data_IF_854064983121
#
_entry.id   IF_854064983121
#
_cell.length_a   1.000
_cell.length_b   1.000
_cell.length_c   1.000
_cell.angle_alpha   90.00
_cell.angle_beta   90.00
_cell.angle_gamma   90.00
#
_symmetry.space_group_name_H-M   'P 1'
#
loop_
_entity.id
_entity.type
_entity.pdbx_description
1 polymer ?
#
# COMPACT_ATOMS: atom_id res chain seq x y z
N UNK A 1 7.57 -27.29 16.84
CA UNK A 1 5.96 -27.00 16.14
C UNK A 1 5.57 -26.01 16.87
N UNK A 2 5.61 -24.91 15.78
CA UNK A 2 5.33 -23.69 16.56
C UNK A 2 4.12 -23.24 15.87
N UNK A 3 2.84 -22.95 16.49
CA UNK A 3 1.92 -22.51 15.75
C UNK A 3 1.84 -20.93 15.06
N UNK A 4 2.02 -20.77 14.13
CA UNK A 4 2.38 -19.77 13.15
C UNK A 4 0.75 -18.91 12.99
N UNK A 5 0.30 -18.25 14.01
CA UNK A 5 -1.48 -17.62 13.54
C UNK A 5 -0.80 -16.75 12.32
N UNK A 6 -1.29 -16.63 11.58
CA UNK A 6 -1.54 -15.47 10.90
C UNK A 6 -1.38 -14.23 11.07
N UNK A 7 -0.50 -13.18 10.97
CA UNK A 7 -0.80 -11.78 11.44
C UNK A 7 -2.02 -11.41 11.01
N UNK A 8 -3.00 -11.15 11.40
CA UNK A 8 -4.23 -10.40 11.09
C UNK A 8 -4.30 -9.08 10.98
N UNK A 9 -3.20 -8.50 10.92
CA UNK A 9 -2.52 -7.13 11.27
C UNK A 9 -2.36 -6.15 9.91
N UNK A 10 -2.78 -7.14 8.71
CA UNK A 10 -2.48 -6.43 7.26
C UNK A 10 -4.20 -5.31 7.36
N UNK A 11 -5.10 -5.82 7.01
CA UNK A 11 -6.45 -5.20 7.40
C UNK A 11 -6.51 -4.53 8.61
N UNK A 12 -6.11 -4.57 9.87
CA UNK A 12 -5.98 -3.35 10.68
C UNK A 12 -4.69 -2.26 10.40
N UNK A 13 -4.16 -2.57 9.44
CA UNK A 13 -2.97 -1.52 8.85
C UNK A 13 -3.67 -0.37 8.30
N UNK A 14 -4.67 -0.35 7.30
CA UNK A 14 -4.97 0.75 6.67
C UNK A 14 -6.17 2.05 8.30
N UNK A 15 -6.50 0.65 8.56
CA UNK A 15 -7.61 1.51 9.25
C UNK A 15 -6.71 2.08 10.97
N UNK A 16 -5.26 1.42 10.98
CA UNK A 16 -4.14 2.15 12.05
C UNK A 16 -3.63 3.51 10.81
N UNK A 17 -3.21 3.17 9.89
CA UNK A 17 -2.89 4.67 9.22
C UNK A 17 -3.61 5.61 9.79
N UNK A 18 -4.95 5.78 9.84
CA UNK A 18 -5.82 6.83 10.36
C UNK A 18 -5.88 6.70 11.78
N UNK A 19 -5.71 5.51 12.20
CA UNK A 19 -5.82 6.10 14.04
C UNK A 19 -3.85 6.82 14.50
N UNK A 20 -2.75 6.85 13.84
CA UNK A 20 -1.44 6.68 13.92
C UNK A 20 -1.34 8.04 12.73
N UNK A 21 -2.15 8.72 11.98
CA UNK A 21 -2.39 10.26 11.70
C UNK A 21 -3.26 10.69 12.85
N UNK A 22 -3.90 10.19 13.55
CA UNK A 22 -4.82 10.91 14.70
C UNK A 22 -3.66 11.10 15.52
N UNK A 23 -2.76 10.08 15.99
CA UNK A 23 -1.18 10.23 17.09
C UNK A 23 -0.69 11.57 16.83
N UNK A 24 -0.40 10.95 15.91
CA UNK A 24 1.00 11.97 15.22
C UNK A 24 0.66 13.44 14.99
N UNK A 25 -0.72 13.81 14.19
CA UNK A 25 -1.17 14.86 14.33
C UNK A 25 -1.65 15.69 15.92
N UNK A 26 -2.19 14.38 16.53
CA UNK A 26 -3.04 15.07 18.34
C UNK A 26 -1.68 15.54 18.84
N UNK A 27 -0.85 14.67 18.45
CA UNK A 27 0.89 15.16 19.39
C UNK A 27 1.40 16.15 19.31
N UNK A 28 1.36 16.32 17.66
CA UNK A 28 1.97 17.54 17.10
C UNK A 28 1.22 18.78 17.24
N UNK A 29 -0.12 19.08 18.00
CA UNK A 29 -1.02 20.06 18.43
C UNK A 29 -1.19 19.79 20.25
N UNK A 30 -0.98 19.20 20.51
CA UNK A 30 -0.85 19.40 22.33
C UNK A 30 0.29 19.59 22.67
N UNK A 31 1.39 19.99 22.16
CA UNK A 31 2.79 20.50 22.65
C UNK A 31 3.02 21.96 23.19
N UNK A 32 2.03 23.05 22.75
CA UNK A 32 1.65 24.19 22.60
C UNK A 32 0.56 24.63 23.81
N UNK A 33 -0.47 24.24 24.89
CA UNK A 33 -1.54 24.17 25.68
C UNK A 33 -0.70 24.58 26.62
N UNK A 34 -0.22 25.62 27.19
CA UNK A 34 -0.42 26.11 28.78
C UNK A 34 -1.34 27.44 28.66
N UNK A 35 -2.75 27.15 28.71
CA UNK A 35 -3.52 28.38 29.19
C UNK A 35 -4.20 29.38 28.40
N UNK A 36 -4.80 29.11 27.48
CA UNK A 36 -6.21 29.77 27.23
C UNK A 36 -7.22 28.95 25.84
N UNK A 37 -8.59 29.26 27.09
CA UNK A 37 -9.73 28.62 26.49
C UNK A 37 -9.54 29.31 24.58
N UNK A 38 -9.47 28.11 23.94
CA UNK A 38 -10.03 28.06 22.40
C UNK A 38 -10.65 27.12 22.05
N UNK A 39 -11.88 27.67 21.28
CA UNK A 39 -12.88 26.83 20.70
C UNK A 39 -12.00 27.02 19.46
N UNK A 40 -12.03 25.60 18.81
CA UNK A 40 -12.84 25.13 17.21
C UNK A 40 -12.23 25.72 16.30
N UNK A 41 -10.69 26.45 16.36
CA UNK A 41 -9.87 27.22 15.21
C UNK A 41 -8.98 26.05 14.92
N UNK A 42 -9.42 24.63 14.71
CA UNK A 42 -8.35 23.59 14.39
C UNK A 42 -7.80 23.32 12.78
N UNK A 43 -6.36 23.25 12.56
CA UNK A 43 -6.03 23.29 11.35
C UNK A 43 -5.47 24.05 10.50
N UNK A 44 -6.74 25.13 10.01
CA UNK A 44 -6.41 25.94 8.89
C UNK A 44 -5.56 26.96 9.25
N UNK A 45 -5.44 27.83 10.72
CA UNK A 45 -4.28 28.55 10.91
C UNK A 45 -2.56 27.84 11.08
N UNK A 46 -2.88 26.59 10.67
CA UNK A 46 -1.02 26.10 10.88
C UNK A 46 -0.61 26.55 9.34
N UNK A 47 -1.29 26.13 8.04
CA UNK A 47 -1.01 25.85 6.74
C UNK A 47 -0.87 27.57 6.24
N UNK A 48 -1.14 28.55 7.00
CA UNK A 48 -1.15 30.18 6.13
C UNK A 48 0.16 30.46 5.57
N UNK A 49 0.21 31.11 4.99
CA UNK A 49 1.59 32.29 4.23
C UNK A 49 2.09 33.03 5.23
N UNK A 50 2.02 33.40 6.19
CA UNK A 50 2.27 34.63 7.18
C UNK A 50 2.86 33.17 8.06
N UNK A 51 2.11 31.92 8.78
CA UNK A 51 2.95 31.20 9.56
C UNK A 51 3.81 30.37 8.82
N UNK A 52 4.09 29.93 7.59
CA UNK A 52 4.90 28.78 6.83
C UNK A 52 5.86 28.87 7.11
N UNK A 53 6.95 29.99 7.75
CA UNK A 53 8.38 29.55 7.82
C UNK A 53 8.64 29.15 9.59
N UNK A 54 7.57 29.26 10.33
CA UNK A 54 7.44 28.34 11.34
C UNK A 54 7.18 27.20 11.26
N UNK A 55 5.59 26.69 10.27
CA UNK A 55 5.18 25.41 10.40
C UNK A 55 6.14 24.82 9.33
N UNK A 56 7.23 25.01 8.63
CA UNK A 56 7.91 24.28 7.72
C UNK A 56 9.11 24.00 8.81
N UNK A 57 9.40 24.68 9.29
CA UNK A 57 10.54 24.38 10.23
C UNK A 57 10.29 23.25 11.40
N UNK A 58 8.97 23.29 12.29
CA UNK A 58 8.46 22.21 13.02
C UNK A 58 8.12 20.88 11.97
N UNK A 59 7.69 20.82 10.38
CA UNK A 59 7.14 19.80 9.90
C UNK A 59 8.69 19.33 9.95
N UNK A 60 10.11 19.74 8.96
CA UNK A 60 11.14 19.53 9.23
C UNK A 60 11.53 18.70 10.17
N UNK A 61 11.60 19.17 11.31
CA UNK A 61 11.83 18.91 12.40
C UNK A 61 11.56 17.18 12.95
N UNK A 62 9.64 17.15 12.87
CA UNK A 62 9.37 16.24 12.99
C UNK A 62 9.40 14.87 11.83
N UNK A 63 9.44 15.30 10.64
CA UNK A 63 9.91 14.20 9.72
C UNK A 63 11.18 13.78 9.65
N UNK A 64 12.17 14.23 10.20
CA UNK A 64 13.81 14.22 10.02
C UNK A 64 14.06 12.93 10.92
N UNK A 65 13.33 12.40 11.65
CA UNK A 65 12.91 11.08 12.27
C UNK A 65 12.78 10.12 11.61
N UNK A 66 11.94 10.24 10.87
CA UNK A 66 10.56 9.44 10.63
C UNK A 66 11.84 8.91 8.77
N UNK A 67 12.34 7.64 9.06
CA UNK A 67 12.83 6.87 7.72
C UNK A 67 11.68 7.06 6.63
N UNK A 68 10.85 6.72 5.97
CA UNK A 68 9.78 7.01 5.46
C UNK A 68 9.82 8.16 4.60
N UNK A 69 10.39 9.35 5.31
CA UNK A 69 9.88 11.18 4.99
C UNK A 69 11.18 11.08 3.41
N UNK A 70 12.32 10.37 4.12
CA UNK A 70 13.44 10.41 3.74
C UNK A 70 14.07 9.73 2.08
N UNK A 71 12.68 8.59 2.12
CA UNK A 71 12.74 7.66 0.74
C UNK A 71 12.34 8.17 -0.42
N UNK A 72 13.05 8.51 -1.93
CA UNK A 72 13.08 8.98 -3.42
C UNK A 72 12.84 8.11 -4.13
N UNK A 73 12.28 8.16 -5.00
CA UNK A 73 12.50 7.77 -6.60
C UNK A 73 14.13 7.53 -6.72
N UNK A 74 14.46 6.18 -6.83
CA UNK A 74 15.65 5.98 -7.07
C UNK A 74 15.17 5.37 -8.85
N UNK A 75 16.75 5.29 -9.40
CA UNK A 75 16.56 5.20 -10.88
C UNK A 75 16.14 3.47 -10.53
N UNK A 76 15.93 2.35 -11.79
CA UNK A 76 15.66 1.31 -12.03
C UNK A 76 16.85 0.46 -12.45
N UNK A 77 17.53 -0.49 -11.17
CA UNK A 77 18.56 -0.56 -11.53
C UNK A 77 18.75 -1.54 -13.06
N UNK A 78 20.21 -1.27 -13.74
CA UNK A 78 20.59 -1.70 -15.01
C UNK A 78 20.37 -3.00 -14.94
N UNK A 79 20.82 -3.97 -14.47
CA UNK A 79 20.95 -5.18 -14.61
C UNK A 79 19.82 -6.20 -13.45
N UNK A 80 19.05 -5.93 -13.88
CA UNK A 80 17.66 -6.60 -13.65
C UNK A 80 17.80 -8.41 -13.81
N UNK A 81 17.62 -9.19 -13.23
CA UNK A 81 17.90 -10.78 -13.62
C UNK A 81 16.21 -11.05 -13.05
N UNK A 82 15.21 -11.26 -14.42
CA UNK A 82 13.89 -11.20 -13.62
C UNK A 82 14.10 -13.07 -13.92
N UNK A 83 13.63 -13.98 -13.13
CA UNK A 83 13.72 -15.27 -13.12
C UNK A 83 12.34 -15.39 -13.98
N UNK A 84 12.23 -16.65 -14.29
CA UNK A 84 10.80 -17.06 -14.65
C UNK A 84 10.00 -17.70 -13.68
N UNK A 85 8.78 -16.89 -13.89
CA UNK A 85 7.63 -17.28 -12.50
C UNK A 85 6.84 -18.00 -12.97
N UNK A 86 5.39 -18.45 -12.67
CA UNK A 86 4.49 -18.45 -12.75
C UNK A 86 3.83 -16.91 -13.06
N UNK A 87 2.08 -16.62 -13.78
CA UNK A 87 1.57 -15.92 -14.21
C UNK A 87 -0.06 -15.82 -13.76
N UNK A 88 -0.21 -15.43 -12.93
CA UNK A 88 -1.79 -14.55 -12.87
C UNK A 88 -2.19 -13.88 -13.56
N UNK A 89 -3.72 -14.13 -13.67
CA UNK A 89 -4.11 -12.29 -14.52
C UNK A 89 -5.34 -12.61 -13.31
N UNK A 90 -5.31 -11.10 -13.03
CA UNK A 90 -6.20 -10.82 -12.17
C UNK A 90 -6.84 -9.27 -12.33
N UNK A 91 -8.44 -8.86 -12.02
CA UNK A 91 -8.25 -7.45 -12.93
C UNK A 91 -7.35 -6.63 -13.77
N UNK A 92 -7.29 -7.46 -15.39
CA UNK A 92 -6.46 -7.58 -16.52
C UNK A 92 -4.87 -6.81 -16.06
N UNK A 93 -4.69 -7.43 -14.43
CA UNK A 93 -3.35 -7.30 -14.29
C UNK A 93 -2.29 -8.59 -14.58
N UNK A 94 -1.12 -8.79 -15.37
CA UNK A 94 -0.64 -9.98 -14.94
C UNK A 94 0.52 -10.03 -13.57
N UNK A 95 0.28 -10.84 -12.75
CA UNK A 95 0.92 -10.71 -11.31
C UNK A 95 2.39 -12.11 -11.15
N UNK A 96 2.86 -11.19 -11.44
CA UNK A 96 4.14 -12.43 -11.13
C UNK A 96 3.89 -12.95 -9.83
N UNK A 97 3.91 -15.00 -10.21
CA UNK A 97 3.90 -15.24 -8.78
C UNK A 97 5.14 -16.90 -8.87
N UNK A 98 5.98 -16.21 -7.58
CA UNK A 98 7.50 -17.43 -7.66
C UNK A 98 7.15 -18.60 -7.98
N UNK A 99 7.39 -19.42 -9.23
CA UNK A 99 7.87 -20.75 -9.28
C UNK A 99 8.19 -21.91 -8.07
N UNK A 100 7.04 -21.96 -7.22
CA UNK A 100 7.66 -22.44 -6.06
C UNK A 100 6.72 -23.75 -5.41
N UNK A 101 7.15 -24.30 -4.10
CA UNK A 101 6.30 -25.40 -4.02
C UNK A 101 5.34 -24.14 -2.14
N UNK A 102 4.07 -23.86 -3.19
CA UNK A 102 3.46 -23.51 -1.74
C UNK A 102 2.12 -24.52 -0.77
N UNK A 103 2.59 -24.05 0.22
CA UNK A 103 1.40 -24.82 1.72
C UNK A 103 0.22 -24.30 1.86
N UNK A 104 -0.36 -23.27 1.53
CA UNK A 104 -1.13 -22.29 1.91
C UNK A 104 -1.53 -21.39 0.74
N UNK A 105 -2.98 -21.79 0.64
CA UNK A 105 -3.81 -20.65 -0.55
C UNK A 105 -5.11 -19.83 0.53
N UNK A 106 -4.85 -18.28 0.82
CA UNK A 106 -6.07 -17.89 1.46
C UNK A 106 -6.37 -17.20 0.81
N UNK A 107 -8.19 -17.36 0.74
CA UNK A 107 -8.86 -16.10 -0.26
C UNK A 107 -9.99 -15.57 0.76
N UNK A 108 -9.76 -14.30 1.35
CA UNK A 108 -10.05 -13.50 2.08
C UNK A 108 -11.02 -12.26 1.64
N UNK A 109 -12.46 -12.36 1.63
CA UNK A 109 -13.50 -11.62 0.98
C UNK A 109 -13.90 -10.75 2.49
N UNK A 110 -13.83 -9.60 2.36
CA UNK A 110 -14.94 -8.20 3.04
C UNK A 110 -15.48 -7.97 1.64
N UNK A 111 -16.85 -6.93 1.82
CA UNK A 111 -17.62 -6.65 1.09
C UNK A 111 -17.30 -5.99 -0.31
N UNK A 112 -16.09 -4.98 0.04
CA UNK A 112 -15.42 -4.31 -0.76
C UNK A 112 -13.90 -4.82 -0.79
N UNK A 113 -13.01 -5.09 -0.30
CA UNK A 113 -12.12 -5.31 0.10
C UNK A 113 -11.80 -7.38 0.11
N UNK A 114 -11.16 -7.51 -1.28
CA UNK A 114 -10.64 -9.28 -1.47
C UNK A 114 -8.82 -9.36 -1.53
N UNK A 115 -8.50 -9.89 -0.45
CA UNK A 115 -7.11 -10.22 -0.01
C UNK A 115 -6.93 -11.70 -0.40
N UNK A 116 -5.70 -11.79 -1.15
CA UNK A 116 -5.48 -13.44 -1.00
C UNK A 116 -3.91 -13.60 -1.01
N UNK A 117 -3.81 -14.67 -0.49
CA UNK A 117 -2.78 -14.95 0.62
C UNK A 117 -1.87 -16.29 -0.25
N UNK A 118 -0.81 -16.40 -0.49
CA UNK A 118 -0.39 -17.51 -1.03
C UNK A 118 1.12 -17.46 -0.09
N UNK A 119 1.15 -18.69 1.01
CA UNK A 119 2.45 -19.10 1.34
C UNK A 119 3.36 -20.27 0.82
N UNK A 120 3.73 -20.48 0.74
CA UNK A 120 5.02 -21.35 0.72
C UNK A 120 6.39 -21.49 1.23
N UNK A 121 7.36 -22.62 0.91
CA UNK A 121 8.66 -22.60 1.40
C UNK A 121 9.79 -22.54 -0.09
N UNK A 122 10.62 -22.00 0.16
CA UNK A 122 11.48 -22.06 -0.99
C UNK A 122 12.75 -22.36 0.55
N UNK A 123 13.61 -23.31 0.01
CA UNK A 123 14.77 -23.51 0.52
C UNK A 123 15.34 -23.68 2.20
N UNK A 124 13.62 -24.22 2.83
CA UNK A 124 13.41 -24.31 3.97
C UNK A 124 12.74 -22.51 4.53
N UNK A 125 13.11 -21.70 4.11
CA UNK A 125 12.34 -20.74 4.46
C UNK A 125 11.11 -20.24 3.90
N UNK A 126 10.19 -19.07 4.87
CA UNK A 126 8.76 -19.09 4.19
C UNK A 126 9.18 -17.91 2.75
N UNK A 127 8.25 -18.15 1.97
CA UNK A 127 7.92 -16.92 1.36
C UNK A 127 6.21 -16.80 0.73
N UNK A 128 6.08 -15.70 0.39
CA UNK A 128 4.09 -15.09 0.80
C UNK A 128 4.53 -14.53 -0.50
N UNK A 129 3.15 -14.58 -1.46
CA UNK A 129 2.69 -13.47 -1.95
C UNK A 129 0.89 -12.70 -1.82
N UNK A 130 1.04 -11.73 -1.04
CA UNK A 130 -0.46 -10.95 -0.97
C UNK A 130 -0.47 -10.32 -1.84
N UNK A 131 -1.64 -10.63 -2.46
CA UNK A 131 -2.92 -9.59 -3.27
C UNK A 131 -3.56 -9.34 -2.49
N UNK A 132 -3.88 -7.90 -2.98
CA UNK A 132 -5.90 -7.39 -2.87
C UNK A 132 -6.06 -5.89 -3.35
N UNK A 133 -7.00 -6.14 -3.31
CA UNK A 133 -8.10 -5.29 -3.89
C UNK A 133 -8.58 -3.87 -2.98
N UNK A 134 -9.26 -2.91 -2.71
CA UNK A 134 -9.85 -2.05 -2.31
C UNK A 134 -10.48 -1.16 -3.05
N UNK A 135 -11.13 -0.40 -2.90
CA UNK A 135 -11.96 0.68 -3.80
C UNK A 135 -11.20 1.99 -3.67
N UNK A 136 -11.70 2.75 -4.76
CA UNK A 136 -10.53 3.75 -4.96
C UNK A 136 -11.13 5.07 -4.14
N UNK A 137 -10.27 5.64 -3.33
CA UNK A 137 -10.28 6.95 -2.64
C UNK A 137 -10.92 8.09 -3.11
N UNK A 138 -11.55 8.26 -3.17
CA UNK A 138 -12.09 9.77 -3.97
C UNK A 138 -11.48 10.88 -3.91
N UNK A 139 -10.98 11.97 -4.98
CA UNK A 139 -10.16 12.87 -4.42
C UNK A 139 -10.52 13.47 -3.38
N UNK A 140 -9.18 14.44 -2.62
CA UNK A 140 -9.78 15.10 -1.14
C UNK A 140 -9.75 16.18 -1.73
N UNK A 141 -11.07 16.71 -1.49
CA UNK A 141 -11.37 18.19 -1.97
C UNK A 141 -11.04 18.88 -0.65
N UNK A 142 -11.16 18.76 0.36
CA UNK A 142 -10.85 19.79 1.74
C UNK A 142 -9.45 18.52 1.97
N UNK A 143 -8.06 18.39 1.82
CA UNK A 143 -7.04 17.97 2.60
C UNK A 143 -6.32 18.19 3.49
N UNK A 144 -7.48 19.80 4.65
CA UNK A 144 -7.00 20.21 5.61
C UNK A 144 -7.95 19.63 6.77
N UNK A 145 -9.33 19.26 6.21
CA UNK A 145 -10.13 18.30 7.10
C UNK A 145 -9.74 17.07 6.91
N UNK A 146 -9.29 16.50 6.17
CA UNK A 146 -9.02 14.97 6.14
C UNK A 146 -8.09 14.92 6.96
N UNK A 147 -7.06 15.67 7.12
CA UNK A 147 -5.58 15.95 7.98
C UNK A 147 -5.91 15.85 9.25
N UNK A 148 -7.29 16.78 9.68
CA UNK A 148 -7.47 17.44 11.02
C UNK A 148 -8.22 16.87 12.50
N UNK A 149 -9.26 16.14 11.76
CA UNK A 149 -9.75 15.05 12.19
C UNK A 149 -10.92 14.31 11.31
N UNK A 150 -10.54 13.13 11.02
CA UNK A 150 -11.10 12.05 10.50
C UNK A 150 -12.28 11.26 10.66
N UNK A 151 -12.92 12.13 11.80
CA UNK A 151 -14.14 11.01 12.50
C UNK A 151 -15.18 12.56 12.24
N UNK A 152 -14.68 13.66 11.82
CA UNK A 152 -15.59 14.69 11.40
C UNK A 152 -14.74 15.64 10.34
N UNK A 153 -15.57 14.70 9.34
CA UNK A 153 -14.77 15.48 7.60
C UNK A 153 -16.27 16.10 7.14
N UNK A 154 -16.22 17.33 7.78
CA UNK A 154 -17.26 18.42 7.22
C UNK A 154 -16.18 19.14 6.79
N UNK A 155 -16.13 19.02 4.92
CA UNK A 155 -15.33 20.01 3.91
C UNK A 155 -15.69 21.21 4.58
N UNK A 156 -14.58 22.18 4.59
CA UNK A 156 -15.10 23.92 5.07
C UNK A 156 -14.78 24.38 3.90
N UNK A 157 -15.33 26.02 3.23
CA UNK A 157 -15.36 26.26 2.02
C UNK A 157 -13.71 27.04 2.28
N UNK A 158 -13.32 27.23 3.07
CA UNK A 158 -12.22 27.68 3.04
C UNK A 158 -10.56 26.62 3.07
N UNK A 159 -10.99 25.32 3.61
CA UNK A 159 -10.22 24.65 3.18
C UNK A 159 -10.34 24.03 1.67
N UNK A 160 -11.30 23.85 1.05
CA UNK A 160 -11.86 24.09 -0.33
C UNK A 160 -11.21 24.48 -1.33
N UNK A 161 -11.26 25.76 -0.98
CA UNK A 161 -10.76 26.88 -1.64
C UNK A 161 -9.10 26.81 -1.48
N UNK A 162 -8.38 26.48 -0.35
CA UNK A 162 -6.65 26.45 -0.09
C UNK A 162 -6.10 25.27 -1.12
N UNK A 163 -6.62 24.09 -1.19
CA UNK A 163 -6.71 22.94 -1.87
C UNK A 163 -6.81 23.31 -2.95
N UNK A 164 -8.18 23.95 -3.85
CA UNK A 164 -8.13 24.63 -4.95
C UNK A 164 -7.00 25.39 -5.10
N UNK A 165 -6.11 26.17 -4.69
CA UNK A 165 -5.46 27.25 -4.59
C UNK A 165 -3.79 26.53 -4.45
N UNK A 166 -3.83 25.79 -4.11
CA UNK A 166 -2.31 24.76 -3.69
C UNK A 166 -2.32 23.33 -4.92
N UNK A 167 -3.08 22.82 -4.88
CA UNK A 167 -3.37 21.78 -5.85
C UNK A 167 -3.92 21.78 -7.42
N UNK A 168 -4.86 22.68 -7.55
CA UNK A 168 -5.44 23.39 -8.57
C UNK A 168 -6.60 22.39 -9.09
N UNK A 169 -7.31 21.95 -7.99
CA UNK A 169 -8.57 21.03 -7.91
C UNK A 169 -8.27 20.16 -6.86
N UNK A 170 -9.31 18.97 -6.50
CA UNK A 170 -9.53 17.96 -5.49
C UNK A 170 -7.93 17.00 -5.96
N UNK A 171 -7.52 16.55 -4.42
CA UNK A 171 -5.86 15.93 -4.89
C UNK A 171 -6.78 14.16 -4.25
N UNK A 172 -6.32 13.45 -4.78
CA UNK A 172 -6.14 11.93 -5.17
C UNK A 172 -4.83 11.81 -4.47
N UNK A 173 -5.34 10.48 -3.73
CA UNK A 173 -4.14 9.65 -2.90
C UNK A 173 -2.49 9.18 -3.85
N UNK A 174 -2.88 9.03 -5.24
CA UNK A 174 -1.56 9.03 -6.36
C UNK A 174 -0.80 10.28 -6.60
N UNK A 175 -1.83 11.21 -6.28
CA UNK A 175 -0.90 12.29 -6.66
C UNK A 175 -0.39 13.00 -5.17
N UNK A 176 -0.55 12.82 -4.35
CA UNK A 176 0.30 13.28 -3.00
C UNK A 176 1.28 11.95 -2.97
N UNK A 177 1.00 10.75 -3.31
CA UNK A 177 2.29 9.88 -3.24
C UNK A 177 3.56 9.84 -3.92
N UNK A 178 2.86 10.25 -5.44
CA UNK A 178 3.63 10.66 -6.55
C UNK A 178 5.15 11.59 -5.84
N UNK A 179 3.70 12.62 -5.44
CA UNK A 179 4.73 14.34 -5.02
C UNK A 179 5.40 13.79 -4.01
N UNK A 180 5.02 13.02 -3.09
CA UNK A 180 5.65 12.43 -1.92
C UNK A 180 7.09 11.60 -2.27
N UNK A 181 7.29 10.75 -3.17
CA UNK A 181 8.17 10.22 -3.28
C UNK A 181 9.49 10.90 -4.56
N UNK A 182 8.70 12.03 -5.25
CA UNK A 182 9.53 12.98 -5.68
C UNK A 182 10.12 14.26 -5.22
N UNK A 183 9.82 13.79 -3.65
CA UNK A 183 10.85 14.94 -2.85
C UNK A 183 10.72 14.67 -1.43
N UNK A 184 12.13 15.41 -0.87
CA UNK A 184 12.62 15.50 0.41
C UNK A 184 12.16 16.91 1.12
N UNK A 185 12.40 16.56 2.48
CA UNK A 185 12.74 17.81 3.29
C UNK A 185 14.28 18.81 3.12
N UNK A 186 14.91 18.37 2.17
CA UNK A 186 15.86 19.72 1.79
C UNK A 186 14.87 20.41 0.38
N UNK A 187 13.67 20.11 0.09
CA UNK A 187 13.35 20.75 -0.93
C UNK A 187 12.23 22.02 -0.47
N UNK A 188 11.85 22.14 0.83
CA UNK A 188 11.41 22.63 1.86
C UNK A 188 12.45 23.71 2.76
N UNK A 189 12.27 24.73 1.51
CA UNK A 189 13.25 26.16 2.05
C UNK A 189 12.72 26.90 3.34
N UNK A 190 11.80 26.53 3.86
CA UNK A 190 10.28 27.45 4.28
C UNK A 190 10.55 28.98 4.29
N UNK A 191 10.52 29.27 3.39
CA UNK A 191 10.33 30.60 2.73
C UNK A 191 8.99 30.93 2.54
N UNK A 192 8.63 32.26 3.62
CA UNK A 192 7.29 32.83 2.99
C UNK A 192 6.89 32.87 1.38
N UNK A 193 7.93 33.37 0.61
CA UNK A 193 7.72 33.38 -0.61
C UNK A 193 7.68 32.14 -1.50
N UNK A 194 7.70 31.65 -0.81
CA UNK A 194 7.39 29.93 -1.85
C UNK A 194 6.55 28.87 -0.85
N UNK A 195 5.69 29.75 -0.14
CA UNK A 195 4.35 28.85 0.71
C UNK A 195 3.61 27.86 -0.16
N UNK A 196 3.16 28.79 -1.44
CA UNK A 196 2.41 27.77 -2.53
C UNK A 196 3.05 26.82 -3.25
N UNK A 197 4.28 26.88 -3.30
CA UNK A 197 4.65 25.40 -3.71
C UNK A 197 5.47 24.83 -2.52
N UNK A 198 5.37 24.89 -1.87
CA UNK A 198 6.13 24.01 -0.80
C UNK A 198 5.40 23.16 0.16
N UNK A 199 3.97 23.97 0.72
CA UNK A 199 2.64 23.51 1.20
C UNK A 199 2.30 22.03 0.71
N UNK A 200 2.06 21.92 -0.67
CA UNK A 200 1.81 20.84 -1.32
C UNK A 200 3.20 19.28 -0.86
N UNK A 201 4.46 20.26 -1.19
CA UNK A 201 5.46 19.53 -0.95
C UNK A 201 5.17 18.78 0.77
N UNK A 202 5.18 19.75 1.76
CA UNK A 202 4.73 19.11 2.72
C UNK A 202 4.10 18.51 3.26
N UNK A 203 3.03 18.72 2.91
CA UNK A 203 1.53 17.37 2.94
C UNK A 203 1.28 16.51 2.56
N UNK A 204 3.06 16.54 0.98
CA UNK A 204 2.97 15.00 0.73
C UNK A 204 3.86 14.19 1.21
N UNK A 205 4.47 15.00 1.73
CA UNK A 205 5.84 14.14 2.48
C UNK A 205 5.12 13.71 3.95
N UNK A 206 4.21 14.87 4.65
CA UNK A 206 3.43 13.94 6.01
C UNK A 206 2.81 13.06 5.32
N UNK A 207 1.80 12.91 4.80
CA UNK A 207 1.26 11.56 4.18
C UNK A 207 1.95 9.97 3.57
N UNK A 208 3.24 10.78 3.25
CA UNK A 208 4.52 9.67 3.37
C UNK A 208 5.16 9.24 4.42
N UNK A 209 5.48 9.74 5.37
CA UNK A 209 6.12 10.12 6.75
C UNK A 209 4.93 8.85 7.32
N UNK A 210 3.77 8.74 7.26
CA UNK A 210 2.57 8.12 8.13
C UNK A 210 2.77 6.67 7.42
N UNK A 211 3.00 7.06 6.30
CA UNK A 211 3.00 5.40 5.71
C UNK A 211 4.11 4.43 5.78
N UNK A 212 3.47 3.41 6.71
CA UNK A 212 4.80 2.10 7.31
C UNK A 212 5.47 1.82 6.50
N UNK A 213 7.08 2.34 5.99
CA UNK A 213 8.01 1.40 5.50
C UNK A 213 7.90 -0.40 5.66
N UNK A 214 8.06 -0.58 4.45
CA UNK A 214 7.84 -1.84 4.32
C UNK A 214 9.41 -3.05 5.11
N UNK A 215 10.22 -2.08 5.30
CA UNK A 215 11.08 -2.95 6.02
C UNK A 215 12.16 -1.80 5.79
N UNK A 216 13.83 -1.93 6.72
CA UNK A 216 14.96 -0.93 6.65
C UNK A 216 15.43 -1.13 4.93
N UNK A 217 16.30 -0.21 5.11
CA UNK A 217 16.51 -0.08 3.52
C UNK A 217 15.88 0.13 2.46
N UNK A 218 14.14 0.35 2.70
CA UNK A 218 13.51 0.61 1.01
C UNK A 218 14.11 1.80 0.23
N UNK A 219 13.93 1.00 -0.85
CA UNK A 219 13.69 2.21 -1.87
C UNK A 219 12.82 2.07 -2.90
N UNK A 220 12.29 3.28 -3.45
CA UNK A 220 11.33 3.51 -4.28
C UNK A 220 11.28 3.68 -5.51
N UNK A 221 10.77 3.27 -6.54
CA UNK A 221 10.46 3.38 -8.04
C UNK A 221 9.61 3.83 -8.48
N UNK A 222 9.50 4.64 -9.87
CA UNK A 222 8.56 5.01 -10.23
C UNK A 222 8.42 3.98 -11.23
N UNK A 223 7.14 3.12 -11.60
CA UNK A 223 7.16 2.62 -12.85
C UNK A 223 5.59 3.32 -13.75
N UNK A 224 5.66 4.11 -13.69
CA UNK A 224 4.93 5.00 -14.10
C UNK A 224 3.07 4.59 -14.29
N UNK A 225 2.75 3.70 -14.07
CA UNK A 225 1.38 2.90 -13.12
C UNK A 225 0.76 2.52 -11.71
N UNK A 226 2.25 2.87 -11.28
CA UNK A 226 2.35 2.66 -9.67
C UNK A 226 4.02 3.30 -9.33
N UNK A 227 3.86 2.74 -8.27
CA UNK A 227 4.84 3.07 -7.05
C UNK A 227 5.31 1.17 -6.67
N UNK A 228 6.43 1.35 -7.19
CA UNK A 228 7.19 0.02 -6.27
C UNK A 228 7.91 0.35 -5.04
N UNK A 229 7.74 -0.28 -4.18
CA UNK A 229 8.91 -0.37 -3.04
C UNK A 229 9.27 -1.39 -2.97
N UNK A 230 10.82 -1.37 -2.53
CA UNK A 230 11.59 -2.78 -2.35
C UNK A 230 12.50 -2.40 -1.10
N UNK A 231 12.33 -3.41 -0.13
CA UNK A 231 13.26 -3.44 0.70
C UNK A 231 14.02 -4.82 0.84
N UNK A 232 15.65 -4.23 0.99
CA UNK A 232 16.48 -5.71 1.45
C UNK A 232 16.79 -5.59 2.72
N UNK A 233 16.31 -7.07 3.16
CA UNK A 233 17.14 -7.41 4.69
C UNK A 233 17.86 -8.40 4.65
N UNK A 234 18.58 -9.38 5.77
CA UNK A 234 19.71 -9.87 5.96
C UNK A 234 18.89 -11.01 5.66
N UNK A 235 17.71 -11.53 6.21
CA UNK A 235 16.77 -12.48 6.00
C UNK A 235 15.89 -12.70 4.42
N UNK A 236 15.17 -11.26 4.66
CA UNK A 236 14.15 -11.12 3.52
C UNK A 236 14.28 -10.17 2.68
N UNK A 237 13.97 -10.35 1.31
CA UNK A 237 13.35 -9.17 0.14
C UNK A 237 11.88 -9.17 0.63
N UNK A 238 11.37 -8.20 0.43
CA UNK A 238 10.03 -7.52 0.41
C UNK A 238 10.04 -6.54 -0.65
N UNK A 239 8.63 -6.69 -1.48
CA UNK A 239 8.31 -6.02 -2.58
C UNK A 239 6.96 -5.61 -2.26
N UNK A 240 6.47 -4.15 -2.69
CA UNK A 240 5.19 -3.55 -2.26
C UNK A 240 4.79 -2.86 -3.50
N UNK A 241 3.84 -3.44 -4.08
CA UNK A 241 3.66 -2.59 -5.58
C UNK A 241 1.84 -1.86 -5.62
N UNK A 242 1.79 -0.97 -5.63
CA UNK A 242 0.14 -0.28 -5.96
C UNK A 242 0.12 -0.21 -7.08
N UNK A 243 -0.61 -0.59 -7.95
CA UNK A 243 -1.34 -0.26 -8.78
C UNK A 243 -3.22 0.60 -8.98
N UNK A 244 -2.71 1.85 -9.71
CA UNK A 244 -3.85 2.91 -9.72
C UNK A 244 -5.24 2.33 -10.76
N UNK A 245 -5.93 1.79 -10.67
CA UNK A 245 -7.16 1.30 -11.39
C UNK A 245 -7.88 2.96 -11.70
N UNK A 246 -9.04 2.40 -12.47
CA UNK A 246 -10.48 3.39 -12.41
C UNK A 246 -11.24 3.24 -11.59
N UNK A 247 -11.00 2.46 -11.36
CA UNK A 247 -12.85 2.28 -9.94
C UNK A 247 -11.89 1.78 -8.70
N UNK A 248 -10.41 0.89 -8.75
CA UNK A 248 -10.23 0.09 -7.45
C UNK A 248 -8.87 0.34 -7.73
N UNK A 249 -7.96 0.47 -6.09
CA UNK A 249 -6.43 0.23 -5.86
C UNK A 249 -6.62 -1.66 -5.87
N UNK A 250 -5.51 -2.13 -6.33
CA UNK A 250 -4.51 -3.12 -6.47
C UNK A 250 -3.26 -3.26 -5.73
N UNK A 251 -2.83 -3.94 -4.59
CA UNK A 251 -2.03 -3.81 -4.22
C UNK A 251 -1.13 -5.09 -3.98
N UNK A 252 -0.20 -5.46 -4.20
CA UNK A 252 0.44 -6.57 -4.29
C UNK A 252 2.14 -6.72 -3.57
N UNK A 253 1.97 -7.69 -2.41
CA UNK A 253 3.22 -7.52 -1.17
C UNK A 253 3.82 -9.15 -1.85
N UNK A 254 5.33 -9.01 -2.27
CA UNK A 254 5.88 -10.72 -1.99
C UNK A 254 7.01 -10.38 -1.07
N UNK A 255 7.09 -11.29 -0.66
CA UNK A 255 7.63 -11.65 0.31
C UNK A 255 8.95 -13.04 0.07
N UNK A 256 10.09 -12.42 0.22
CA UNK A 256 10.73 -13.98 -0.42
C UNK A 256 12.20 -13.88 0.57
N UNK A 257 13.10 -14.99 0.39
CA UNK A 257 14.64 -15.16 1.18
C UNK A 257 15.14 -14.28 0.31
N UNK A 258 15.88 -13.89 1.12
CA UNK A 258 17.05 -12.92 0.16
C UNK A 258 17.90 -13.47 -0.35
N UNK A 259 18.68 -13.26 -1.20
CA UNK A 259 19.55 -13.62 -2.04
C UNK A 259 18.87 -15.12 -2.97
N UNK A 260 17.82 -15.21 -3.17
CA UNK A 260 16.90 -16.51 -3.64
C UNK A 260 16.89 -15.73 -4.90
N UNK A 261 17.08 -16.93 -5.89
CA UNK A 261 16.97 -16.32 -7.63
C UNK A 261 15.76 -15.51 -8.02
N UNK A 262 14.38 -15.71 -7.43
CA UNK A 262 13.81 -15.08 -7.70
C UNK A 262 13.43 -13.75 -6.88
N UNK A 263 14.56 -13.21 -6.07
CA UNK A 263 14.78 -11.79 -5.23
C UNK A 263 14.62 -10.28 -6.30
N UNK A 264 14.74 -10.27 -7.44
CA UNK A 264 14.43 -9.31 -8.07
C UNK A 264 13.18 -9.56 -9.16
N UNK A 265 12.00 -10.39 -8.58
CA UNK A 265 10.87 -10.72 -9.16
C UNK A 265 9.74 -9.30 -9.02
N UNK A 266 10.28 -8.61 -7.78
CA UNK A 266 9.05 -7.45 -7.69
C UNK A 266 9.29 -6.26 -8.23
N UNK A 267 10.41 -6.50 -9.17
CA UNK A 267 10.47 -5.16 -10.50
C UNK A 267 9.78 -5.93 -11.67
N UNK A 268 9.18 -7.47 -12.01
CA UNK A 268 8.32 -7.34 -12.71
C UNK A 268 6.80 -7.25 -12.86
N UNK A 269 6.83 -6.97 -11.50
CA UNK A 269 5.46 -6.05 -11.09
C UNK A 269 5.04 -4.73 -12.25
N UNK A 270 4.19 -4.51 -12.82
CA UNK A 270 3.74 -2.80 -13.50
C UNK A 270 4.76 -3.21 -15.24
N UNK A 271 5.15 -4.73 -15.18
CA UNK A 271 5.94 -5.03 -16.33
C UNK A 271 5.05 -5.75 -17.18
N UNK A 272 4.97 -5.35 -18.74
CA UNK A 272 4.16 -6.19 -19.28
C UNK A 272 4.69 -7.63 -20.23
N UNK A 273 5.55 -7.78 -19.96
CA UNK A 273 6.63 -9.20 -20.49
C UNK A 273 7.50 -9.59 -19.76
N UNK A 274 7.86 -10.72 -18.82
CA UNK A 274 8.76 -11.61 -18.31
C UNK A 274 8.93 -12.51 -18.70
N UNK A 275 9.95 -13.50 -18.50
CA UNK A 275 10.18 -15.00 -18.51
C UNK A 275 9.11 -15.43 -18.07
N UNK A 276 7.93 -16.36 -18.37
CA UNK A 276 7.03 -16.89 -17.89
C UNK A 276 7.51 -18.25 -18.16
N UNK A 277 7.57 -18.82 -16.31
CA UNK A 277 8.02 -20.38 -16.04
C UNK A 277 6.33 -20.84 -17.09
N UNK A 278 6.64 -22.52 -17.12
CA UNK A 278 6.21 -23.45 -17.86
C UNK A 278 5.28 -24.17 -16.70
N UNK A 279 4.31 -24.72 -17.11
CA UNK A 279 3.63 -25.56 -16.17
C UNK A 279 3.34 -25.17 -14.82
N UNK A 280 2.41 -23.83 -14.69
CA UNK A 280 1.86 -23.50 -13.64
C UNK A 280 0.86 -24.41 -13.06
N UNK A 281 0.61 -24.54 -11.89
CA UNK A 281 0.09 -25.42 -10.84
C UNK A 281 -1.46 -25.33 -11.03
N UNK A 282 -2.30 -26.44 -11.60
CA UNK A 282 -3.59 -26.41 -11.92
C UNK A 282 -4.62 -25.35 -10.90
N UNK A 283 -4.07 -25.49 -9.42
CA UNK A 283 -5.00 -24.82 -8.59
C UNK A 283 -5.12 -23.46 -8.89
N UNK A 284 -3.74 -22.48 -9.47
CA UNK A 284 -3.38 -21.30 -9.70
C UNK A 284 -4.55 -20.48 -10.82
N UNK A 285 -4.73 -21.74 -11.78
CA UNK A 285 -5.89 -21.65 -13.05
C UNK A 285 -7.13 -21.53 -12.86
N UNK A 286 -7.72 -22.64 -11.70
CA UNK A 286 -8.97 -22.57 -11.38
C UNK A 286 -8.99 -21.45 -10.04
N UNK A 287 -8.05 -20.90 -9.43
CA UNK A 287 -8.08 -19.45 -8.67
C UNK A 287 -8.28 -18.59 -9.40
N UNK A 288 -7.85 -18.26 -10.12
CA UNK A 288 -7.55 -17.09 -11.53
C UNK A 288 -9.41 -16.87 -12.08
N UNK A 289 -9.83 -18.26 -12.72
CA UNK A 289 -11.47 -18.46 -12.72
C UNK A 289 -12.20 -18.08 -11.68
N UNK A 290 -12.05 -18.51 -10.11
CA UNK A 290 -12.77 -18.71 -9.07
C UNK A 290 -12.98 -17.04 -8.69
N UNK A 291 -11.80 -16.29 -8.78
CA UNK A 291 -11.90 -14.80 -8.53
C UNK A 291 -12.21 -14.04 -9.47
N UNK A 292 -12.32 -14.40 -10.81
CA UNK A 292 -12.92 -13.44 -11.49
C UNK A 292 -14.35 -14.03 -12.10
N UNK A 293 -14.84 -14.71 -12.00
CA UNK A 293 -16.17 -15.19 -11.64
C UNK A 293 -16.30 -16.29 -10.58
N UNK A 294 -16.93 -15.70 -9.42
CA UNK A 294 -17.10 -15.89 -8.14
C UNK A 294 -18.75 -16.85 -7.64
N UNK A 295 -18.65 -17.70 -8.26
CA UNK A 295 -20.09 -19.02 -8.98
C UNK A 295 -19.59 -20.20 -7.63
N UNK A 296 -20.46 -20.45 -6.68
CA UNK A 296 -20.48 -21.56 -6.19
C UNK A 296 -19.34 -22.91 -6.95
N UNK A 297 -19.70 -23.04 -8.07
CA UNK A 297 -19.11 -24.20 -8.83
C UNK A 297 -17.90 -23.93 -9.17
N UNK A 298 -16.90 -22.71 -9.22
CA UNK A 298 -15.77 -22.36 -9.70
C UNK A 298 -14.81 -22.70 -8.54
N UNK A 299 -15.74 -22.06 -6.86
CA UNK A 299 -15.36 -22.28 -5.61
C UNK A 299 -14.99 -23.46 -5.06
N UNK A 300 -16.19 -24.44 -5.47
CA UNK A 300 -15.79 -26.05 -5.55
C UNK A 300 -14.82 -26.50 -6.47
N UNK A 301 -14.53 -26.20 -7.70
CA UNK A 301 -13.66 -26.23 -8.35
C UNK A 301 -12.03 -26.01 -7.92
N UNK A 302 -12.10 -24.86 -7.42
CA UNK A 302 -10.37 -24.67 -6.87
C UNK A 302 -10.39 -25.41 -5.74
N UNK A 303 -11.25 -25.77 -5.01
CA UNK A 303 -11.26 -26.49 -3.80
C UNK A 303 -10.55 -28.53 -3.59
N UNK A 304 -11.58 -28.68 -5.00
CA UNK A 304 -10.85 -29.78 -5.08
C UNK A 304 -9.21 -30.06 -6.02
N UNK A 305 -8.91 -28.48 -6.51
CA UNK A 305 -7.90 -28.80 -6.99
C UNK A 305 -6.95 -28.19 -5.99
N UNK A 306 -6.92 -27.74 -4.67
CA UNK A 306 -6.38 -27.18 -3.47
C UNK A 306 -6.10 -28.71 -2.57
N UNK A 307 -6.98 -29.52 -2.80
CA UNK A 307 -7.19 -30.98 -2.14
C UNK A 307 -5.80 -32.05 -2.87
N UNK A 308 -6.34 -31.13 -4.25
CA UNK A 308 -5.19 -32.43 -5.22
C UNK A 308 -3.48 -31.99 -5.22
N UNK A 309 -3.64 -30.77 -4.74
CA UNK A 309 -2.31 -30.13 -4.60
C UNK A 309 -1.77 -30.59 -3.30
N UNK A 310 -2.48 -31.08 -2.00
CA UNK A 310 -2.01 -31.08 -0.97
C UNK A 310 -2.25 -30.09 0.19
N UNK A 311 -2.58 -28.76 -0.04
CA UNK A 311 -2.49 -28.14 0.48
C UNK A 311 -3.40 -27.74 1.76
N UNK A 312 -2.97 -27.38 2.88
CA UNK A 312 -3.31 -27.24 4.13
C UNK A 312 -4.69 -27.23 4.53
N UNK A 313 -5.25 -27.81 5.26
CA UNK A 313 -6.80 -27.77 5.34
C UNK A 313 -7.04 -26.50 5.95
N UNK A 314 -6.72 -25.95 6.43
CA UNK A 314 -6.92 -24.49 6.41
C UNK A 314 -7.57 -23.43 5.28
N UNK A 315 -6.91 -23.94 4.10
CA UNK A 315 -6.54 -23.16 2.86
C UNK A 315 -7.88 -23.86 2.42
N UNK A 316 -8.34 -25.07 2.32
CA UNK A 316 -9.37 -26.01 2.09
C UNK A 316 -10.57 -25.62 2.69
N UNK A 317 -10.71 -25.01 4.30
CA UNK A 317 -11.89 -25.03 5.20
C UNK A 317 -12.30 -23.59 4.84
N UNK A 318 -11.45 -22.26 4.71
CA UNK A 318 -11.56 -21.21 3.82
C UNK A 318 -12.40 -21.03 3.01
N UNK A 319 -12.06 -21.92 1.57
CA UNK A 319 -13.01 -21.90 0.62
C UNK A 319 -13.62 -22.42 0.39
N UNK A 320 -14.27 -23.31 1.96
CA UNK A 320 -15.60 -23.70 1.79
C UNK A 320 -16.64 -23.04 2.38
N UNK A 321 -16.17 -21.99 3.28
CA UNK A 321 -16.92 -21.01 3.73
C UNK A 321 -17.25 -19.89 2.24
N UNK A 322 -16.33 -19.66 1.51
CA UNK A 322 -16.80 -19.14 0.43
C UNK A 322 -17.98 -19.54 -0.29
N UNK A 323 -17.60 -21.14 -0.49
CA UNK A 323 -18.49 -22.00 -1.27
C UNK A 323 -20.13 -21.69 -0.62
N UNK A 324 -20.03 -21.91 0.93
CA UNK A 324 -21.18 -21.61 1.72
C UNK A 324 -21.80 -20.27 1.61
N UNK A 325 -21.34 -19.22 1.48
CA UNK A 325 -21.72 -18.08 1.72
C UNK A 325 -21.90 -17.57 0.07
N UNK A 326 -21.34 -18.33 -1.15
CA UNK A 326 -22.18 -17.85 -2.33
C UNK A 326 -23.44 -18.35 -2.62
N UNK A 327 -24.23 -17.41 -3.48
CA UNK A 327 -25.45 -17.37 -4.36
C UNK A 327 -25.56 -18.88 -5.00
N UNK A 328 -26.68 -19.49 -4.69
CA UNK A 328 -26.91 -20.83 -5.98
C UNK A 328 -27.03 -20.29 -7.12
N UNK A 329 -26.13 -20.10 -7.81
CA UNK A 329 -26.34 -19.80 -9.45
C UNK A 329 -26.49 -21.05 -10.41
#
# INVERSE_FOLDING_TARGET
MGTLVPDNNLGLEMNNQKAILKLWIGLGLLSLTSCASASSQGSEFAFSQENWPQRCQQVKKELSQQPAAKITYAPLPKDIAIQSSWKLNWLERQIPVPAMQYTDVFVLQDQDHHTILFIGQIEGENAQVMLGKSPKIEPLVDIFADIADADKTENSPEGTALTQKLFGGPVSMEKLTDLGYRHTLADLTCNQANWQKEVPIALALIFKGIATSIGPNTSAYDLNQGVLLGSKSESQDKWWFQWNGEQQYMYVMLTLPNGHQHGDLGFALGQKDWPVAPNAPVWLGQLETAISNPTRQNWQTLQLALKKAKMSEKSIEKIEALIESSPEG
#
